data_IF_301497816017
#
_entry.id   IF_301497816017
#
_cell.length_a   1.000
_cell.length_b   1.000
_cell.length_c   1.000
_cell.angle_alpha   90.00
_cell.angle_beta   90.00
_cell.angle_gamma   90.00
#
_symmetry.space_group_name_H-M   'P 1'
#
loop_
_entity.id
_entity.type
_entity.pdbx_description
1 polymer ?
2 non-polymer ?
3 non-polymer ?
4 water ?
#
# COMPACT_ATOMS: atom_id res chain seq x y z
N UNK A 12 1.74 -22.84 -5.81
CA UNK A 12 0.92 -21.83 -5.13
C UNK A 12 0.78 -20.55 -5.95
N UNK A 13 -0.39 -19.93 -5.92
CA UNK A 13 -0.51 -18.56 -6.41
C UNK A 13 0.45 -17.66 -5.65
N UNK A 14 1.04 -16.71 -6.38
CA UNK A 14 1.98 -15.74 -5.81
C UNK A 14 1.42 -14.36 -6.11
N UNK A 15 0.98 -13.66 -5.07
CA UNK A 15 0.36 -12.35 -5.23
C UNK A 15 1.42 -11.31 -4.90
N UNK A 16 1.80 -10.50 -5.90
CA UNK A 16 2.89 -9.55 -5.77
C UNK A 16 2.32 -8.17 -5.45
N UNK A 17 2.51 -7.78 -4.21
CA UNK A 17 2.03 -6.53 -3.65
C UNK A 17 3.18 -5.54 -3.57
N UNK A 18 2.92 -4.29 -3.93
CA UNK A 18 3.91 -3.23 -3.81
C UNK A 18 3.32 -2.13 -2.95
N UNK A 19 4.07 -1.76 -1.92
CA UNK A 19 3.74 -0.63 -1.06
C UNK A 19 4.33 0.63 -1.67
N UNK A 20 3.48 1.65 -1.88
CA UNK A 20 3.95 2.94 -2.35
C UNK A 20 3.35 4.03 -1.48
N UNK A 21 3.94 5.20 -1.55
CA UNK A 21 3.51 6.33 -0.75
C UNK A 21 4.74 7.11 -0.32
N UNK A 22 4.51 8.36 0.08
CA UNK A 22 5.60 9.25 0.42
C UNK A 22 6.19 8.89 1.79
N UNK A 23 7.21 9.64 2.20
CA UNK A 23 7.98 9.24 3.36
C UNK A 23 7.19 9.34 4.67
N UNK A 24 7.42 8.35 5.52
CA UNK A 24 6.89 8.39 6.88
C UNK A 24 5.42 8.05 7.00
N UNK A 25 4.78 7.60 5.93
CA UNK A 25 3.34 7.37 6.00
C UNK A 25 3.00 6.05 6.68
N UNK A 26 3.93 5.10 6.73
CA UNK A 26 3.67 3.82 7.34
C UNK A 26 3.83 2.60 6.44
N UNK A 27 4.49 2.76 5.30
CA UNK A 27 4.71 1.61 4.40
C UNK A 27 5.40 0.47 5.13
N UNK A 28 6.51 0.76 5.80
CA UNK A 28 7.26 -0.29 6.46
C UNK A 28 6.54 -0.80 7.70
N UNK A 29 5.94 0.12 8.47
CA UNK A 29 5.20 -0.28 9.66
C UNK A 29 4.04 -1.18 9.31
N UNK A 30 3.32 -0.86 8.23
CA UNK A 30 2.23 -1.75 7.80
C UNK A 30 2.79 -3.11 7.38
N UNK A 31 3.87 -3.12 6.61
CA UNK A 31 4.45 -4.35 6.13
C UNK A 31 4.89 -5.23 7.30
N UNK A 32 5.59 -4.62 8.28
CA UNK A 32 6.17 -5.41 9.36
C UNK A 32 5.10 -5.85 10.37
N UNK A 33 4.04 -5.06 10.52
CA UNK A 33 2.90 -5.50 11.31
C UNK A 33 2.26 -6.72 10.65
N UNK A 34 2.04 -6.64 9.33
CA UNK A 34 1.46 -7.78 8.62
C UNK A 34 2.37 -9.00 8.70
N UNK A 35 3.67 -8.82 8.52
CA UNK A 35 4.59 -9.95 8.42
C UNK A 35 4.87 -10.57 9.78
N UNK A 36 5.13 -9.74 10.79
CA UNK A 36 5.74 -10.19 12.04
C UNK A 36 4.94 -9.81 13.26
N UNK A 37 3.77 -9.17 13.10
CA UNK A 37 2.88 -8.92 14.23
C UNK A 37 3.55 -8.01 15.26
N UNK A 38 4.32 -7.06 14.78
CA UNK A 38 5.05 -6.11 15.60
C UNK A 38 4.91 -4.71 15.00
N UNK A 39 4.73 -3.72 15.86
CA UNK A 39 4.75 -2.32 15.45
C UNK A 39 6.20 -1.84 15.55
N UNK A 40 6.79 -1.54 14.40
CA UNK A 40 8.20 -1.17 14.30
C UNK A 40 8.27 0.30 13.91
N UNK A 41 8.92 1.10 14.76
CA UNK A 41 8.83 2.54 14.66
C UNK A 41 10.08 3.22 14.12
N UNK A 42 11.18 2.51 13.94
CA UNK A 42 12.42 3.15 13.56
C UNK A 42 13.02 2.57 12.29
N UNK A 43 12.21 1.93 11.47
CA UNK A 43 12.76 1.17 10.36
C UNK A 43 13.40 2.11 9.36
N UNK A 44 14.63 1.82 8.98
CA UNK A 44 15.42 2.72 8.15
C UNK A 44 14.60 3.32 7.02
N UNK A 45 14.41 4.65 7.00
CA UNK A 45 13.53 5.25 5.98
C UNK A 45 13.98 5.03 4.55
N UNK A 46 15.27 4.76 4.29
CA UNK A 46 15.74 4.63 2.92
C UNK A 46 15.87 3.18 2.47
N UNK A 47 15.40 2.24 3.27
CA UNK A 47 15.60 0.82 2.98
C UNK A 47 14.37 0.26 2.28
N UNK A 48 14.56 -0.21 1.05
CA UNK A 48 13.56 -1.01 0.36
C UNK A 48 13.90 -2.48 0.59
N UNK A 49 12.86 -3.30 0.65
CA UNK A 49 13.06 -4.71 0.92
C UNK A 49 11.79 -5.42 0.51
N UNK A 50 11.92 -6.72 0.30
CA UNK A 50 10.77 -7.53 -0.06
C UNK A 50 10.61 -8.63 0.98
N UNK A 51 9.37 -9.09 1.09
CA UNK A 51 8.94 -10.02 2.11
C UNK A 51 8.02 -11.03 1.45
N UNK A 52 8.06 -12.25 1.92
CA UNK A 52 7.18 -13.26 1.38
C UNK A 52 6.67 -14.12 2.52
N UNK A 53 5.40 -14.46 2.47
CA UNK A 53 4.91 -15.46 3.41
C UNK A 53 3.68 -16.15 2.88
N UNK A 54 3.46 -17.35 3.38
CA UNK A 54 2.27 -18.10 3.03
C UNK A 54 1.10 -17.62 3.87
N UNK A 55 -0.04 -17.44 3.21
CA UNK A 55 -1.27 -17.06 3.89
C UNK A 55 -2.40 -17.84 3.24
N UNK A 56 -3.47 -18.02 4.01
CA UNK A 56 -4.64 -18.74 3.56
C UNK A 56 -5.69 -17.70 3.20
N UNK A 57 -5.89 -17.52 1.90
CA UNK A 57 -6.77 -16.49 1.36
C UNK A 57 -8.09 -17.14 0.95
N UNK A 58 -9.15 -16.84 1.69
CA UNK A 58 -10.46 -17.42 1.38
C UNK A 58 -10.34 -18.94 1.23
N UNK A 59 -9.51 -19.53 2.09
CA UNK A 59 -9.36 -20.96 2.15
C UNK A 59 -8.31 -21.56 1.24
N UNK A 60 -7.69 -20.77 0.37
CA UNK A 60 -6.66 -21.24 -0.54
C UNK A 60 -5.30 -20.81 0.01
N UNK A 61 -4.37 -21.75 0.14
CA UNK A 61 -3.02 -21.37 0.52
C UNK A 61 -2.37 -20.67 -0.66
N UNK A 62 -1.89 -19.46 -0.42
CA UNK A 62 -1.20 -18.67 -1.43
C UNK A 62 0.07 -18.12 -0.80
N UNK A 63 0.90 -17.55 -1.63
CA UNK A 63 2.05 -16.78 -1.17
C UNK A 63 1.80 -15.31 -1.49
N UNK A 64 2.07 -14.46 -0.51
CA UNK A 64 2.08 -13.01 -0.74
C UNK A 64 3.53 -12.57 -0.78
N UNK A 65 3.87 -11.76 -1.77
CA UNK A 65 5.17 -11.11 -1.86
C UNK A 65 4.91 -9.62 -1.72
N UNK A 66 5.61 -8.98 -0.79
CA UNK A 66 5.40 -7.56 -0.51
C UNK A 66 6.70 -6.83 -0.79
N UNK A 67 6.66 -5.88 -1.71
CA UNK A 67 7.79 -4.99 -1.96
C UNK A 67 7.52 -3.70 -1.19
N UNK A 68 8.29 -3.46 -0.15
CA UNK A 68 8.23 -2.27 0.69
C UNK A 68 9.19 -1.26 0.05
N UNK A 69 8.66 -0.40 -0.81
CA UNK A 69 9.49 0.57 -1.49
C UNK A 69 9.86 1.71 -0.55
N UNK A 70 10.96 2.40 -0.87
CA UNK A 70 11.36 3.54 -0.06
C UNK A 70 11.60 4.80 -0.87
N UNK A 71 11.37 4.78 -2.17
CA UNK A 71 11.54 5.96 -2.99
C UNK A 71 12.97 6.35 -3.24
N UNK A 72 13.92 5.45 -2.95
CA UNK A 72 15.34 5.72 -3.13
C UNK A 72 15.85 5.31 -4.50
N UNK A 73 15.08 4.54 -5.25
CA UNK A 73 15.34 4.37 -6.67
C UNK A 73 14.82 5.64 -7.33
N UNK A 74 15.63 6.70 -7.30
CA UNK A 74 15.23 7.92 -8.00
C UNK A 74 15.43 7.78 -9.50
N UNK A 75 16.18 6.76 -9.93
CA UNK A 75 16.40 6.49 -11.35
C UNK A 75 15.16 5.84 -11.94
N UNK A 76 14.54 6.54 -12.90
CA UNK A 76 13.14 6.28 -13.20
C UNK A 76 12.95 4.91 -13.83
N UNK A 77 13.89 4.46 -14.68
CA UNK A 77 13.76 3.14 -15.27
C UNK A 77 13.72 2.05 -14.19
N UNK A 78 14.51 2.21 -13.12
CA UNK A 78 14.57 1.22 -12.07
C UNK A 78 13.26 1.21 -11.28
N UNK A 79 12.80 2.40 -10.89
CA UNK A 79 11.50 2.51 -10.21
C UNK A 79 10.40 1.90 -11.06
N UNK A 80 10.38 2.22 -12.36
CA UNK A 80 9.35 1.67 -13.23
C UNK A 80 9.45 0.15 -13.31
N UNK A 81 10.67 -0.39 -13.33
CA UNK A 81 10.82 -1.84 -13.37
C UNK A 81 10.25 -2.48 -12.13
N UNK A 82 10.49 -1.87 -10.96
CA UNK A 82 9.93 -2.38 -9.72
C UNK A 82 8.40 -2.37 -9.79
N UNK A 83 7.82 -1.26 -10.22
CA UNK A 83 6.36 -1.18 -10.33
C UNK A 83 5.83 -2.17 -11.36
N UNK A 84 6.54 -2.33 -12.49
CA UNK A 84 6.06 -3.22 -13.54
C UNK A 84 5.91 -4.64 -13.03
N UNK A 85 6.77 -5.05 -12.08
CA UNK A 85 6.72 -6.39 -11.54
C UNK A 85 5.55 -6.60 -10.59
N UNK A 86 4.98 -5.52 -10.07
CA UNK A 86 3.89 -5.63 -9.13
C UNK A 86 2.59 -6.02 -9.81
N UNK A 87 1.77 -6.77 -9.07
CA UNK A 87 0.42 -7.09 -9.49
C UNK A 87 -0.64 -6.26 -8.81
N UNK A 88 -0.37 -5.74 -7.62
CA UNK A 88 -1.30 -4.86 -6.93
C UNK A 88 -0.54 -3.91 -6.03
N UNK A 89 -1.20 -2.80 -5.72
CA UNK A 89 -0.53 -1.71 -5.01
C UNK A 89 -1.36 -1.26 -3.82
N UNK A 90 -0.68 -1.10 -2.70
CA UNK A 90 -1.21 -0.37 -1.55
C UNK A 90 -0.61 1.03 -1.61
N UNK A 91 -1.43 2.00 -1.94
CA UNK A 91 -1.01 3.39 -2.09
C UNK A 91 -1.31 4.08 -0.77
N UNK A 92 -0.27 4.27 0.04
CA UNK A 92 -0.42 4.65 1.42
C UNK A 92 -0.16 6.13 1.59
N UNK A 93 -0.99 6.80 2.38
CA UNK A 93 -0.69 8.13 2.88
C UNK A 93 -0.99 8.13 4.38
N UNK A 94 -0.55 9.16 5.05
CA UNK A 94 -0.84 9.33 6.46
C UNK A 94 -1.99 10.31 6.62
N UNK A 95 -3.03 9.93 7.36
CA UNK A 95 -4.11 10.88 7.58
C UNK A 95 -3.64 12.12 8.33
N UNK A 96 -2.45 12.09 8.92
CA UNK A 96 -1.96 13.24 9.66
C UNK A 96 -1.09 14.17 8.83
N UNK A 97 -0.85 13.87 7.55
CA UNK A 97 0.03 14.70 6.72
C UNK A 97 -0.66 14.92 5.38
N UNK A 98 -1.26 16.10 5.21
CA UNK A 98 -1.97 16.38 3.98
C UNK A 98 -1.07 16.23 2.77
N UNK A 99 0.21 16.62 2.88
CA UNK A 99 1.08 16.56 1.72
C UNK A 99 1.28 15.12 1.25
N UNK A 100 1.19 14.15 2.15
CA UNK A 100 1.32 12.75 1.75
C UNK A 100 0.08 12.28 0.99
N UNK A 101 -1.08 12.83 1.33
CA UNK A 101 -2.28 12.55 0.55
C UNK A 101 -2.17 13.16 -0.84
N UNK A 102 -1.71 14.42 -0.91
CA UNK A 102 -1.52 15.04 -2.22
C UNK A 102 -0.59 14.19 -3.08
N UNK A 103 0.44 13.63 -2.47
CA UNK A 103 1.44 12.87 -3.20
C UNK A 103 0.89 11.58 -3.79
N UNK A 104 -0.24 11.07 -3.26
CA UNK A 104 -0.74 9.81 -3.78
C UNK A 104 -1.07 9.90 -5.26
N UNK A 105 -1.43 11.10 -5.72
CA UNK A 105 -1.74 11.27 -7.14
C UNK A 105 -0.54 10.92 -8.01
N UNK A 106 0.67 11.25 -7.54
CA UNK A 106 1.86 10.95 -8.31
C UNK A 106 2.11 9.45 -8.39
N UNK A 107 1.96 8.74 -7.26
CA UNK A 107 2.12 7.29 -7.29
C UNK A 107 1.10 6.64 -8.20
N UNK A 108 -0.14 7.13 -8.16
CA UNK A 108 -1.16 6.62 -9.07
C UNK A 108 -0.74 6.78 -10.53
N UNK A 109 -0.30 7.99 -10.90
CA UNK A 109 0.14 8.20 -12.27
C UNK A 109 1.31 7.31 -12.65
N UNK A 110 2.26 7.14 -11.73
CA UNK A 110 3.42 6.29 -12.00
C UNK A 110 2.99 4.87 -12.26
N UNK A 111 2.09 4.35 -11.44
CA UNK A 111 1.60 2.99 -11.62
C UNK A 111 0.86 2.86 -12.92
N UNK A 112 0.02 3.83 -13.25
CA UNK A 112 -0.78 3.75 -14.46
C UNK A 112 0.08 3.82 -15.71
N UNK A 113 1.15 4.61 -15.69
CA UNK A 113 2.05 4.70 -16.84
C UNK A 113 2.67 3.34 -17.11
N UNK A 114 2.98 2.61 -16.05
CA UNK A 114 3.70 1.34 -16.18
C UNK A 114 2.75 0.18 -16.43
N UNK A 115 1.64 0.14 -15.70
CA UNK A 115 0.71 -0.97 -15.83
C UNK A 115 -0.32 -0.77 -16.93
N UNK A 116 -0.59 0.47 -17.32
CA UNK A 116 -1.41 0.79 -18.49
C UNK A 116 -2.84 0.29 -18.34
N UNK A 117 -3.29 0.18 -17.10
CA UNK A 117 -4.56 -0.49 -16.79
C UNK A 117 -5.18 0.26 -15.62
N UNK A 118 -6.23 1.04 -15.89
CA UNK A 118 -6.81 1.85 -14.84
C UNK A 118 -7.44 0.99 -13.76
N UNK A 119 -7.64 -0.30 -14.03
CA UNK A 119 -8.22 -1.24 -13.08
C UNK A 119 -7.16 -2.06 -12.38
N UNK A 120 -5.91 -1.64 -12.42
CA UNK A 120 -4.85 -2.37 -11.73
C UNK A 120 -5.29 -2.54 -10.26
N UNK A 121 -5.13 -3.73 -9.69
CA UNK A 121 -5.43 -3.87 -8.25
C UNK A 121 -4.70 -2.81 -7.45
N UNK A 122 -5.46 -2.12 -6.59
CA UNK A 122 -5.02 -0.86 -6.00
C UNK A 122 -5.97 -0.50 -4.88
N UNK A 123 -5.45 -0.29 -3.69
CA UNK A 123 -6.20 0.28 -2.58
C UNK A 123 -5.56 1.60 -2.20
N UNK A 124 -6.38 2.60 -1.94
CA UNK A 124 -5.96 3.84 -1.29
C UNK A 124 -6.03 3.63 0.21
N UNK A 125 -4.89 3.77 0.89
CA UNK A 125 -4.77 3.40 2.30
C UNK A 125 -4.43 4.66 3.07
N UNK A 126 -5.34 5.07 3.96
CA UNK A 126 -5.07 6.16 4.88
C UNK A 126 -4.62 5.61 6.22
N UNK A 127 -3.32 5.68 6.47
CA UNK A 127 -2.74 5.10 7.66
C UNK A 127 -2.65 6.10 8.80
N UNK A 128 -2.38 5.57 9.99
CA UNK A 128 -2.30 6.30 11.27
C UNK A 128 -3.68 6.70 11.75
N UNK A 129 -4.65 5.80 11.55
CA UNK A 129 -6.03 6.08 11.97
C UNK A 129 -6.17 6.19 13.49
N UNK A 130 -5.17 5.76 14.23
CA UNK A 130 -5.17 5.96 15.68
C UNK A 130 -4.78 7.37 16.08
N UNK A 131 -4.45 8.26 15.12
CA UNK A 131 -4.12 9.64 15.43
C UNK A 131 -5.22 10.57 14.92
N UNK A 132 -6.47 10.25 15.26
CA UNK A 132 -7.60 11.03 14.78
C UNK A 132 -7.49 12.49 15.18
N UNK A 133 -6.95 12.78 16.37
CA UNK A 133 -6.84 14.15 16.83
C UNK A 133 -5.75 14.92 16.07
N UNK A 134 -4.95 14.24 15.27
CA UNK A 134 -3.95 14.89 14.42
C UNK A 134 -4.34 14.84 12.95
N UNK A 135 -5.57 14.42 12.65
CA UNK A 135 -5.97 14.25 11.25
C UNK A 135 -5.86 15.56 10.48
N UNK A 136 -5.25 15.47 9.29
CA UNK A 136 -5.18 16.57 8.33
C UNK A 136 -5.94 16.27 7.05
N UNK A 137 -6.30 15.02 6.83
CA UNK A 137 -6.96 14.58 5.61
C UNK A 137 -8.31 14.04 6.00
N UNK A 138 -9.38 14.64 5.47
CA UNK A 138 -10.71 14.23 5.87
C UNK A 138 -11.08 12.90 5.23
N UNK A 139 -11.85 12.10 5.98
CA UNK A 139 -12.38 10.86 5.42
C UNK A 139 -13.09 11.14 4.11
N UNK A 140 -13.87 12.22 4.06
CA UNK A 140 -14.67 12.55 2.89
C UNK A 140 -13.79 12.81 1.69
N UNK A 141 -12.72 13.59 1.84
CA UNK A 141 -11.91 13.92 0.68
C UNK A 141 -11.14 12.70 0.20
N UNK A 142 -10.71 11.82 1.12
CA UNK A 142 -10.05 10.59 0.70
C UNK A 142 -11.02 9.64 -0.01
N UNK A 143 -12.23 9.49 0.52
CA UNK A 143 -13.23 8.67 -0.16
C UNK A 143 -13.53 9.23 -1.55
N UNK A 144 -13.63 10.55 -1.67
CA UNK A 144 -13.92 11.17 -2.96
C UNK A 144 -12.83 10.85 -3.95
N UNK A 145 -11.57 10.93 -3.52
CA UNK A 145 -10.47 10.56 -4.43
C UNK A 145 -10.57 9.09 -4.83
N UNK A 146 -10.83 8.21 -3.87
CA UNK A 146 -10.95 6.79 -4.19
C UNK A 146 -12.09 6.56 -5.17
N UNK A 147 -13.21 7.25 -4.98
CA UNK A 147 -14.33 7.13 -5.92
C UNK A 147 -13.91 7.61 -7.31
N UNK A 148 -13.14 8.68 -7.38
CA UNK A 148 -12.69 9.18 -8.66
C UNK A 148 -11.85 8.14 -9.37
N UNK A 149 -11.05 7.39 -8.62
CA UNK A 149 -10.15 6.40 -9.18
C UNK A 149 -10.78 5.02 -9.29
N UNK A 150 -11.99 4.87 -8.79
CA UNK A 150 -12.67 3.59 -8.69
C UNK A 150 -11.81 2.58 -7.94
N UNK A 151 -11.32 3.01 -6.77
CA UNK A 151 -10.63 2.10 -5.85
C UNK A 151 -11.31 2.22 -4.50
N UNK A 152 -11.04 1.24 -3.65
CA UNK A 152 -11.53 1.31 -2.29
C UNK A 152 -10.57 2.11 -1.42
N UNK A 153 -11.15 2.80 -0.46
CA UNK A 153 -10.41 3.52 0.57
C UNK A 153 -10.54 2.79 1.88
N UNK A 154 -9.41 2.51 2.51
CA UNK A 154 -9.39 1.85 3.81
C UNK A 154 -8.45 2.62 4.72
N UNK A 155 -8.91 2.92 5.94
CA UNK A 155 -8.04 3.54 6.93
C UNK A 155 -7.46 2.46 7.82
N UNK A 156 -6.16 2.56 8.06
CA UNK A 156 -5.42 1.56 8.81
C UNK A 156 -4.68 2.20 9.96
N UNK A 157 -4.27 1.37 10.92
CA UNK A 157 -3.28 1.75 11.92
C UNK A 157 -2.27 0.61 12.02
N UNK A 158 -1.04 0.85 11.59
CA UNK A 158 0.03 -0.09 11.86
C UNK A 158 0.30 -0.21 13.36
N UNK A 159 -0.08 0.79 14.14
CA UNK A 159 0.15 0.74 15.58
C UNK A 159 -0.84 -0.20 16.27
N UNK A 160 -2.13 -0.06 15.97
CA UNK A 160 -3.14 -0.88 16.64
C UNK A 160 -3.50 -2.13 15.87
N UNK A 161 -3.06 -2.24 14.62
CA UNK A 161 -3.29 -3.34 13.71
C UNK A 161 -4.62 -3.16 12.99
N UNK A 162 -5.36 -2.08 13.24
CA UNK A 162 -6.66 -1.90 12.63
C UNK A 162 -6.56 -1.95 11.09
N UNK A 163 -7.30 -2.88 10.51
CA UNK A 163 -7.45 -3.06 9.06
C UNK A 163 -6.15 -3.39 8.34
N UNK A 164 -5.10 -3.79 9.06
CA UNK A 164 -3.86 -4.19 8.39
C UNK A 164 -4.08 -5.45 7.56
N UNK A 165 -4.59 -6.51 8.18
CA UNK A 165 -4.88 -7.71 7.42
C UNK A 165 -5.85 -7.40 6.29
N UNK A 166 -6.84 -6.54 6.56
CA UNK A 166 -7.84 -6.22 5.55
C UNK A 166 -7.20 -5.68 4.26
N UNK A 167 -6.28 -4.72 4.38
CA UNK A 167 -5.77 -4.11 3.14
C UNK A 167 -4.98 -5.12 2.34
N UNK A 168 -4.18 -5.96 3.00
CA UNK A 168 -3.41 -6.95 2.28
C UNK A 168 -4.29 -8.04 1.69
N UNK A 169 -5.27 -8.52 2.47
CA UNK A 169 -6.16 -9.55 1.95
C UNK A 169 -7.06 -9.00 0.84
N UNK A 170 -7.63 -7.81 1.02
CA UNK A 170 -8.50 -7.28 -0.01
C UNK A 170 -7.72 -7.00 -1.28
N UNK A 171 -6.47 -6.53 -1.15
CA UNK A 171 -5.68 -6.34 -2.35
C UNK A 171 -5.43 -7.68 -3.05
N UNK A 172 -5.11 -8.71 -2.28
CA UNK A 172 -4.92 -10.02 -2.89
C UNK A 172 -6.20 -10.47 -3.59
N UNK A 173 -7.36 -10.16 -3.02
CA UNK A 173 -8.62 -10.54 -3.66
C UNK A 173 -8.78 -9.84 -5.00
N UNK A 174 -8.31 -8.59 -5.10
CA UNK A 174 -8.38 -7.89 -6.37
C UNK A 174 -7.40 -8.48 -7.38
N UNK A 175 -6.20 -8.83 -6.93
CA UNK A 175 -5.25 -9.49 -7.83
C UNK A 175 -5.84 -10.78 -8.34
N UNK A 176 -6.39 -11.60 -7.43
CA UNK A 176 -6.99 -12.87 -7.82
C UNK A 176 -8.10 -12.70 -8.84
N UNK A 177 -8.97 -11.71 -8.64
CA UNK A 177 -10.11 -11.52 -9.52
C UNK A 177 -9.68 -11.01 -10.88
N UNK A 178 -8.77 -10.06 -10.86
CA UNK A 178 -8.50 -9.28 -12.10
C UNK A 178 -7.48 -9.94 -13.02
N UNK A 179 -6.55 -10.67 -12.48
CA UNK A 179 -5.46 -11.23 -13.33
C UNK A 179 -5.72 -12.70 -13.64
X LIG B 1 7.54 4.76 5.65
X LIG B 1 8.57 5.82 5.36
X LIG B 1 6.24 4.96 4.87
X LIG B 1 8.06 3.36 5.54
X LIG B 1 7.08 4.99 7.17
X LIG B 1 7.30 4.02 8.45
X LIG B 1 8.77 3.92 8.72
X LIG B 1 6.49 2.76 8.34
X LIG B 1 6.62 4.91 9.58
X LIG B 1 7.13 6.22 9.84
X LIG B 1 6.88 6.59 11.29
X LIG B 1 5.46 6.69 11.50
X LIG B 1 7.41 5.59 12.32
X LIG B 1 8.04 6.35 13.35
X LIG B 1 6.22 4.84 12.83
X LIG B 1 6.23 4.49 14.20
X LIG B 1 5.08 5.81 12.54
X LIG B 1 3.84 5.12 12.17
X LIG B 1 3.69 4.31 11.11
X LIG B 1 2.43 3.82 11.09
X LIG B 1 1.78 4.36 12.15
X LIG B 1 0.43 4.27 12.70
X LIG B 1 -0.45 3.57 12.12
X LIG B 1 0.16 4.97 13.81
X LIG B 1 1.08 5.74 14.43
X LIG B 1 0.73 6.40 15.54
X LIG B 1 2.35 5.87 13.97
X LIG B 1 2.72 5.20 12.86
X LIG B 1 6.65 6.94 9.18
X LIG B 1 8.21 6.25 9.63
X LIG B 1 7.42 7.53 11.45
X LIG B 1 8.15 4.88 11.93
X LIG B 1 7.43 6.44 14.10
X LIG B 1 6.16 3.85 12.35
X LIG B 1 7.12 4.52 14.54
X LIG B 1 4.89 6.37 13.47
X LIG B 1 4.46 4.08 10.39
X LIG B 1 -0.80 4.91 14.23
X LIG B 1 1.41 6.99 16.01
X LIG B 1 -0.20 6.32 15.90
X LIG C 1 9.99 2.53 4.91
#
# INVERSE_FOLDING_TARGET
MAANKPKGQNSLALHKVIMVGSGGVGKSALTLQFMYDEFVEDYEPTKADSYRKKVVLDGEEVQIDILDTAGQEDYAAIRDNYFRSGEGFLCVFSITEMESFAATADFREQILRVKEDENVPFLLVGNKSDLEDKRQVSVEEAKNRAEQWNVNYVETSAKTRANVDKVFFDLMREIRARLEHHHHHH
GDP PB O1B O2B O3B O3A PA O1A O2A O5' C5' C4' O4' C3' O3' C2' O2' C1' N9 C8 N7 C5 C6 O6 N1 C2 N2 N3 C4 H5' H5'' H4' H3' HO3' H2' HO2' H1' H8 HN1 HN21 HN22
CA CA
#
